data_IF_612114565202
#
_entry.id   IF_612114565202
#
_cell.length_a   1.000
_cell.length_b   1.000
_cell.length_c   1.000
_cell.angle_alpha   90.00
_cell.angle_beta   90.00
_cell.angle_gamma   90.00
#
_symmetry.space_group_name_H-M   'P 1'
#
loop_
_entity.id
_entity.type
_entity.pdbx_description
1 polymer ?
#
# COMPACT_ATOMS: atom_id res chain seq x y z
N UNK A 1 -3.98 15.49 -2.36
CA UNK A 1 -3.77 14.46 -1.27
C UNK A 1 -4.26 13.08 -2.67
N UNK A 2 -2.96 12.67 -3.18
CA UNK A 2 -2.60 11.65 -4.36
C UNK A 2 -3.42 10.18 -3.76
N UNK A 3 -4.04 9.74 -4.71
CA UNK A 3 -3.97 7.69 -4.36
C UNK A 3 -2.72 7.35 -3.28
N UNK A 4 -1.70 7.47 -4.07
CA UNK A 4 -0.25 7.25 -3.21
C UNK A 4 0.23 7.78 -1.88
N UNK A 5 -0.39 8.91 -2.21
CA UNK A 5 0.26 9.74 -0.56
C UNK A 5 -0.98 8.88 0.57
N UNK A 6 -2.21 8.40 0.11
CA UNK A 6 -3.03 7.99 1.00
C UNK A 6 -2.74 6.73 1.58
N UNK A 7 -2.35 5.59 0.37
CA UNK A 7 -1.59 4.44 0.72
C UNK A 7 -0.38 4.51 1.51
N UNK A 8 0.37 5.07 1.23
CA UNK A 8 1.86 5.78 2.26
C UNK A 8 1.39 5.98 3.71
N UNK A 9 0.47 6.85 3.77
CA UNK A 9 0.32 7.23 5.55
C UNK A 9 -0.79 5.65 5.57
N UNK A 10 -1.25 5.26 4.90
CA UNK A 10 -1.77 4.26 5.48
C UNK A 10 -1.01 2.89 6.28
N UNK A 11 -0.58 2.78 5.14
CA UNK A 11 1.18 1.88 5.77
C UNK A 11 1.70 2.09 6.49
N UNK A 12 1.50 3.24 6.48
CA UNK A 12 3.02 3.78 8.01
C UNK A 12 1.82 3.77 8.90
N UNK A 13 0.40 4.10 8.90
CA UNK A 13 0.01 4.14 10.52
C UNK A 13 -0.04 2.75 11.33
N UNK A 14 -0.64 1.85 9.79
CA UNK A 14 -0.71 0.58 10.25
C UNK A 14 0.60 -0.17 10.90
N UNK A 15 1.85 0.17 10.31
CA UNK A 15 3.14 -0.17 10.83
C UNK A 15 3.60 0.17 12.29
N UNK A 16 2.85 1.86 12.29
CA UNK A 16 3.64 2.14 13.50
C UNK A 16 2.38 1.73 14.68
N UNK A 17 1.32 1.28 14.44
CA UNK A 17 0.14 1.07 15.27
C UNK A 17 0.43 -0.76 15.53
N UNK A 18 1.19 -0.91 15.07
CA UNK A 18 2.03 -2.56 15.07
C UNK A 18 0.86 -3.89 14.54
N UNK A 19 -0.19 -3.50 14.10
CA UNK A 19 -1.40 -4.10 13.61
C UNK A 19 -0.35 -4.57 12.22
N UNK A 20 0.56 -4.82 11.68
CA UNK A 20 0.91 -4.62 10.33
C UNK A 20 1.34 -6.28 10.07
N UNK A 21 0.39 -7.25 10.64
CA UNK A 21 0.53 -8.65 10.38
C UNK A 21 0.23 -9.32 8.93
N UNK A 22 0.71 -10.32 8.90
CA UNK A 22 0.65 -11.06 7.21
C UNK A 22 -0.68 -11.21 6.61
N UNK A 23 -1.77 -11.11 7.15
CA UNK A 23 -3.15 -11.00 6.52
C UNK A 23 -3.53 -9.37 6.47
N UNK A 24 -3.17 -8.79 6.85
CA UNK A 24 -3.03 -7.31 6.55
C UNK A 24 -2.27 -7.02 5.23
N UNK A 25 -0.92 -6.94 5.36
CA UNK A 25 -0.25 -7.28 4.24
C UNK A 25 -0.37 -8.14 2.67
N UNK A 26 -1.23 -9.02 3.01
CA UNK A 26 -2.35 -9.77 1.70
C UNK A 26 -3.41 -8.89 1.31
N UNK A 27 -4.33 -8.26 2.51
CA UNK A 27 -4.74 -7.44 1.98
C UNK A 27 -4.64 -6.07 1.10
N UNK A 28 -3.45 -5.41 1.89
CA UNK A 28 -2.77 -4.49 1.58
C UNK A 28 -2.11 -4.26 -0.21
N UNK A 29 -1.90 -6.00 -0.25
CA UNK A 29 -1.03 -5.81 -1.57
C UNK A 29 -2.40 -6.32 -2.73
N UNK A 30 -3.25 -7.06 -2.26
CA UNK A 30 -4.87 -6.66 -2.97
C UNK A 30 -5.22 -5.39 -3.57
N UNK A 31 -5.43 -4.81 -2.72
CA UNK A 31 -5.96 -3.07 -2.72
C UNK A 31 -4.96 -2.91 -3.88
N UNK A 32 -3.53 -3.04 -3.50
CA UNK A 32 -2.34 -2.14 -4.18
C UNK A 32 -3.07 -2.45 -6.14
N UNK A 33 -2.69 -3.66 -5.78
CA UNK A 33 -3.33 -4.56 -7.46
C UNK A 33 -4.74 -3.72 -8.33
N UNK A 34 -5.71 -3.68 -7.29
CA UNK A 34 -6.88 -3.39 -7.68
C UNK A 34 -6.50 -1.40 -8.05
N UNK A 35 -5.34 -0.74 -7.64
CA UNK A 35 -5.41 0.62 -7.86
C UNK A 35 -4.62 0.41 -9.09
N UNK A 36 -3.41 -0.38 -9.43
CA UNK A 36 -2.25 -0.65 -10.36
C UNK A 36 -3.28 -0.83 -11.15
N UNK A 37 -4.11 -1.37 -11.32
CA UNK A 37 -5.28 -1.85 -12.33
C UNK A 37 -5.57 -0.67 -12.89
N UNK A 38 -6.68 -0.26 -12.40
CA UNK A 38 -7.58 0.84 -12.27
C UNK A 38 -6.26 2.37 -12.52
N UNK A 39 -4.95 2.06 -12.93
CA UNK A 39 -4.37 3.23 -13.38
C UNK A 39 -4.22 4.53 -12.43
N UNK A 40 -4.47 4.25 -11.01
CA UNK A 40 -4.56 5.28 -9.92
C UNK A 40 -3.31 5.31 -9.25
N UNK A 41 -2.53 4.46 -9.50
CA UNK A 41 -0.82 4.29 -9.03
C UNK A 41 -0.16 4.18 -10.11
N UNK A 42 0.92 4.34 -10.52
CA UNK A 42 2.00 3.99 -11.60
C UNK A 42 2.71 2.66 -11.03
N UNK A 43 3.26 2.31 -11.90
CA UNK A 43 3.86 0.82 -11.63
C UNK A 43 5.35 1.08 -10.93
N UNK A 44 6.04 1.88 -10.97
CA UNK A 44 6.93 2.66 -9.65
C UNK A 44 6.43 2.79 -8.44
N UNK A 45 5.34 3.60 -7.98
CA UNK A 45 4.58 3.63 -7.42
C UNK A 45 3.98 2.46 -5.94
N UNK A 46 3.67 1.72 -7.17
CA UNK A 46 3.10 0.14 -6.60
C UNK A 46 4.62 -0.52 -5.99
N UNK A 47 5.89 -0.64 -6.43
CA UNK A 47 6.78 -0.95 -6.64
C UNK A 47 7.06 -0.38 -5.01
N UNK A 48 6.67 0.90 -4.78
CA UNK A 48 7.23 1.34 -3.44
C UNK A 48 6.77 1.31 -2.75
N UNK A 49 5.17 0.61 -2.41
CA UNK A 49 4.53 0.83 -1.71
C UNK A 49 4.62 -0.56 -1.22
N UNK A 50 5.05 -1.56 -2.17
CA UNK A 50 5.22 -2.65 -1.98
C UNK A 50 6.89 -3.28 -0.97
N UNK A 51 7.39 -2.36 -1.74
CA UNK A 51 8.66 -2.00 -0.59
C UNK A 51 8.60 -1.79 1.19
N UNK A 52 7.77 -0.61 1.41
CA UNK A 52 7.25 -0.06 2.52
C UNK A 52 6.13 -1.51 3.64
N UNK A 53 5.92 -2.39 2.61
CA UNK A 53 5.00 -3.60 3.22
C UNK A 53 6.02 -4.76 3.51
N UNK A 54 7.01 -4.81 3.28
CA UNK A 54 8.57 -5.91 3.65
C UNK A 54 8.79 -5.27 5.27
#
# INVERSE_FOLDING_TARGET
MTTYEMLEKHINSKKRDGVFNDLLKETLKFKLDVYMLANRISESQYNALIKLME
#
